data_IF_387340984175
#
_entry.id   IF_387340984175
#
_cell.length_a   1.000
_cell.length_b   1.000
_cell.length_c   1.000
_cell.angle_alpha   90.00
_cell.angle_beta   90.00
_cell.angle_gamma   90.00
#
_symmetry.space_group_name_H-M   'P 1'
#
loop_
_entity.id
_entity.type
_entity.pdbx_description
1 polymer ?
#
# COMPACT_ATOMS: atom_id res chain seq x y z
N UNK A 1 3.56 7.05 -17.30
CA UNK A 1 4.99 7.31 -17.06
C UNK A 1 5.14 7.85 -15.61
N UNK A 2 5.67 6.55 -14.54
CA UNK A 2 5.62 7.04 -13.45
C UNK A 2 6.26 8.84 -13.10
N UNK A 3 6.28 9.28 -12.15
CA UNK A 3 6.62 10.42 -11.36
C UNK A 3 7.22 10.61 -10.60
N UNK A 4 7.74 11.12 -9.83
CA UNK A 4 8.21 11.42 -8.30
C UNK A 4 7.20 11.03 -7.11
N UNK A 5 5.63 11.63 -7.67
CA UNK A 5 4.70 11.95 -6.66
C UNK A 5 4.21 10.23 -6.79
N UNK A 6 4.27 9.66 -7.81
CA UNK A 6 3.95 8.17 -8.14
C UNK A 6 4.18 7.43 -7.46
N UNK A 7 5.79 7.83 -7.11
CA UNK A 7 7.37 7.06 -6.52
C UNK A 7 7.04 6.95 -5.25
N UNK A 8 6.01 8.19 -4.53
CA UNK A 8 6.12 8.24 -3.17
C UNK A 8 5.84 7.25 -2.27
N UNK A 9 4.53 6.81 -2.60
CA UNK A 9 3.98 5.39 -1.76
C UNK A 9 5.06 4.67 -1.44
N UNK A 10 5.80 4.25 -2.89
CA UNK A 10 7.12 3.28 -2.46
C UNK A 10 7.79 3.64 -1.67
N UNK A 11 8.46 4.85 -2.08
CA UNK A 11 9.15 5.53 -0.82
C UNK A 11 9.05 5.10 1.00
N UNK A 12 7.46 5.54 0.63
CA UNK A 12 6.84 5.75 2.11
C UNK A 12 7.09 4.24 2.59
N UNK A 13 6.23 3.21 1.74
CA UNK A 13 6.74 1.63 2.31
C UNK A 13 8.04 1.45 2.77
N UNK A 14 8.97 1.64 2.04
CA UNK A 14 10.29 0.95 2.57
C UNK A 14 10.33 2.22 3.83
N UNK A 15 10.23 3.37 3.98
CA UNK A 15 10.59 4.13 5.49
C UNK A 15 9.51 3.24 6.63
N UNK A 16 8.55 2.68 6.26
CA UNK A 16 7.79 2.43 7.16
C UNK A 16 8.38 1.17 7.72
N UNK A 17 8.91 0.12 7.16
CA UNK A 17 9.78 -0.83 7.65
C UNK A 17 10.48 -0.27 9.03
N UNK A 18 11.38 0.54 8.61
CA UNK A 18 12.40 1.59 9.77
C UNK A 18 11.54 2.08 10.69
N UNK A 19 10.49 2.51 10.65
CA UNK A 19 9.46 2.92 11.78
C UNK A 19 9.04 1.78 12.63
N UNK A 20 8.06 1.09 11.43
CA UNK A 20 8.40 -0.15 12.76
C UNK A 20 8.91 -0.76 13.48
N UNK A 21 10.49 -0.91 13.06
CA UNK A 21 10.84 -1.10 13.62
C UNK A 21 11.85 -0.29 15.04
N UNK A 22 12.11 0.94 14.48
CA UNK A 22 12.49 1.96 15.46
C UNK A 22 11.69 1.98 16.36
N UNK A 23 10.02 1.57 16.64
CA UNK A 23 8.97 1.78 17.53
C UNK A 23 9.03 0.71 17.76
N UNK A 24 9.64 -0.50 17.89
CA UNK A 24 9.12 -1.84 18.26
C UNK A 24 8.22 -2.75 18.23
N UNK A 25 8.03 -2.05 16.87
CA UNK A 25 6.85 -3.09 16.30
C UNK A 25 7.35 -4.17 15.40
N UNK A 26 8.14 -4.03 14.94
CA UNK A 26 8.81 -5.21 14.28
C UNK A 26 10.69 -5.68 14.09
N UNK A 27 10.76 -6.81 14.63
CA UNK A 27 12.16 -7.29 15.36
C UNK A 27 13.15 -6.80 14.09
N UNK A 28 14.32 -6.50 14.41
CA UNK A 28 15.32 -6.59 13.27
C UNK A 28 15.30 -7.70 12.02
N UNK A 29 15.12 -8.87 12.74
CA UNK A 29 14.94 -9.72 11.79
C UNK A 29 13.86 -10.08 10.76
N UNK A 30 12.64 -9.71 11.79
CA UNK A 30 11.26 -10.04 10.79
C UNK A 30 11.46 -8.85 9.98
N UNK A 31 12.61 -7.35 9.76
CA UNK A 31 12.32 -6.66 8.56
C UNK A 31 13.15 -6.92 7.89
N UNK A 32 14.71 -7.78 8.59
CA UNK A 32 15.07 -8.39 7.05
C UNK A 32 14.41 -9.58 6.46
N UNK A 33 13.65 -10.05 7.08
CA UNK A 33 12.54 -11.00 6.23
C UNK A 33 11.50 -10.14 4.92
N UNK A 34 11.48 -9.16 5.55
CA UNK A 34 10.34 -8.43 4.35
C UNK A 34 11.12 -8.22 3.42
N UNK A 35 10.74 -8.20 1.82
CA UNK A 35 10.95 -7.72 1.00
C UNK A 35 9.89 -6.75 0.43
N UNK A 36 10.68 -5.40 -0.67
CA UNK A 36 9.46 -4.48 -0.97
C UNK A 36 10.05 -4.25 -2.40
N UNK A 37 9.13 -4.51 -3.17
CA UNK A 37 9.52 -4.50 -4.80
C UNK A 37 8.92 -3.65 -5.44
N UNK A 38 9.32 -2.72 -6.47
CA UNK A 38 8.30 -2.35 -7.01
C UNK A 38 8.33 -3.14 -8.60
N UNK A 39 6.94 -4.06 -9.51
CA UNK A 39 6.44 -3.82 -10.42
C UNK A 39 6.68 -5.70 -10.82
N UNK A 40 6.59 -6.47 -10.03
CA UNK A 40 6.38 -7.61 -10.00
C UNK A 40 5.42 -8.37 -11.04
N UNK A 41 5.55 -8.79 -11.93
CA UNK A 41 4.01 -9.14 -12.82
C UNK A 41 3.65 -10.78 -12.21
N UNK A 42 2.78 -10.53 -11.84
CA UNK A 42 2.07 -11.28 -11.30
C UNK A 42 0.33 -11.84 -12.20
N UNK A 43 0.30 -12.98 -12.47
CA UNK A 43 -1.22 -13.96 -12.99
C UNK A 43 -1.47 -13.98 -12.36
N UNK A 44 -2.87 -13.62 -12.12
CA UNK A 44 -4.05 -14.43 -11.20
C UNK A 44 -4.51 -15.34 -11.58
N UNK A 45 -4.55 -16.15 -10.83
CA UNK A 45 -5.07 -17.41 -10.71
C UNK A 45 -6.63 -17.89 -10.79
N UNK A 46 -7.46 -17.12 -10.25
CA UNK A 46 -8.48 -17.20 -9.85
C UNK A 46 -9.78 -16.70 -10.74
N UNK A 47 -10.74 -16.96 -10.35
CA UNK A 47 -11.87 -16.50 -11.53
C UNK A 47 -12.39 -14.77 -10.69
N UNK A 48 -12.79 -13.64 -10.96
CA UNK A 48 -13.22 -14.37 -12.60
C UNK A 48 -11.78 -13.40 -13.52
N UNK A 49 -10.57 -13.58 -12.95
CA UNK A 49 -9.03 -12.73 -13.18
C UNK A 49 -8.53 -13.63 -13.77
N UNK A 50 -9.30 -15.20 -13.98
CA UNK A 50 -8.07 -15.98 -14.40
C UNK A 50 -6.74 -15.65 -15.72
N UNK A 51 -5.98 -15.19 -16.53
CA UNK A 51 -4.90 -15.21 -16.61
C UNK A 51 -4.61 -13.77 -16.92
N UNK A 52 -5.46 -12.71 -15.95
CA UNK A 52 -4.76 -11.66 -15.92
C UNK A 52 -3.72 -11.15 -15.64
N UNK A 53 -2.79 -10.47 -16.17
CA UNK A 53 -1.42 -10.26 -15.87
C UNK A 53 -1.62 -8.36 -15.01
N UNK A 54 -0.29 -8.74 -13.83
CA UNK A 54 -0.79 -7.22 -13.34
C UNK A 54 0.84 -7.08 -12.62
N UNK A 55 1.22 -5.73 -12.49
CA UNK A 55 2.44 -5.39 -11.93
C UNK A 55 1.79 -4.32 -10.88
N UNK A 56 2.39 -4.52 -9.81
CA UNK A 56 1.66 -3.10 -8.73
C UNK A 56 3.09 -2.44 -8.94
N UNK A 57 2.10 -1.54 -8.17
CA UNK A 57 3.10 0.23 -8.22
C UNK A 57 4.04 -0.29 -6.85
N UNK A 58 4.00 -0.88 -6.00
CA UNK A 58 4.65 -1.78 -5.05
C UNK A 58 4.28 -3.09 -4.13
N UNK A 59 4.81 -3.80 -4.30
CA UNK A 59 4.62 -5.38 -3.79
C UNK A 59 5.68 -5.38 -1.96
N UNK A 60 4.96 -5.57 -1.00
CA UNK A 60 5.51 -6.69 -0.08
C UNK A 60 5.69 -8.07 0.24
N UNK A 61 6.36 -8.66 -0.23
CA UNK A 61 6.76 -10.00 -0.03
C UNK A 61 7.52 -10.45 1.06
N UNK A 62 7.70 -11.77 1.86
CA UNK A 62 8.95 -12.26 2.83
C UNK A 62 9.47 -13.02 2.27
N UNK A 63 10.74 -13.09 2.71
CA UNK A 63 11.99 -13.57 2.13
C UNK A 63 12.05 -14.77 2.72
N UNK A 64 12.46 -16.11 2.16
CA UNK A 64 11.84 -17.77 2.33
C UNK A 64 10.75 -18.45 2.22
N UNK A 65 9.67 -17.22 1.49
CA UNK A 65 8.22 -17.75 0.88
C UNK A 65 8.18 -18.67 0.47
N UNK A 66 8.14 -19.74 -0.28
CA UNK A 66 7.61 -20.48 -1.10
C UNK A 66 6.81 -19.92 -2.32
N UNK A 67 6.29 -18.94 -1.77
CA UNK A 67 5.52 -17.93 -2.46
C UNK A 67 6.08 -16.50 -3.08
N UNK A 68 7.68 -16.60 -2.39
CA UNK A 68 7.92 -15.09 -2.87
C UNK A 68 7.68 -14.09 -4.13
N UNK A 69 6.99 -14.98 -4.97
CA UNK A 69 6.80 -14.24 -6.16
C UNK A 69 5.21 -13.46 -6.28
N UNK A 70 4.74 -13.56 -5.06
CA UNK A 70 3.30 -13.29 -5.27
C UNK A 70 3.19 -11.94 -3.71
N UNK A 71 2.67 -11.47 -4.01
CA UNK A 71 3.02 -10.11 -2.95
C UNK A 71 1.84 -10.55 -1.99
N UNK A 72 2.12 -10.03 -0.77
CA UNK A 72 1.24 -10.67 0.59
C UNK A 72 0.41 -9.15 0.88
N UNK A 73 1.09 -7.73 0.28
CA UNK A 73 0.89 -6.42 0.37
C UNK A 73 1.40 -6.22 -0.83
N UNK A 74 0.13 -5.37 -1.55
CA UNK A 74 0.28 -4.32 -2.69
C UNK A 74 -0.39 -2.71 -2.19
N UNK A 75 0.84 -1.94 -2.80
CA UNK A 75 0.13 -0.77 -2.80
C UNK A 75 -0.19 -0.24 -4.23
N UNK A 76 -1.23 0.81 -4.62
CA UNK A 76 -1.77 0.86 -6.12
C UNK A 76 -1.28 2.29 -6.02
N UNK A 77 -1.29 3.18 -6.96
CA UNK A 77 -1.21 4.86 -7.24
C UNK A 77 -1.70 5.01 -8.13
N UNK A 78 -2.98 5.47 -7.89
CA UNK A 78 -3.61 6.28 -9.06
C UNK A 78 -3.56 7.84 -9.00
N UNK A 79 -3.20 8.54 -10.51
CA UNK A 79 -2.83 9.97 -10.70
C UNK A 79 -4.16 10.36 -11.52
N UNK A 80 -3.66 10.06 -12.71
CA UNK A 80 -4.52 9.66 -14.00
C UNK A 80 -5.77 9.04 -14.14
N UNK A 81 -5.55 7.99 -13.35
CA UNK A 81 -6.47 6.63 -13.85
C UNK A 81 -7.92 7.36 -13.22
N UNK A 82 -8.91 6.65 -13.70
CA UNK A 82 -10.30 6.51 -12.77
C UNK A 82 -10.39 5.51 -11.73
N UNK A 83 -10.76 6.52 -10.56
CA UNK A 83 -10.93 5.78 -9.28
C UNK A 83 -11.39 3.94 -9.52
N UNK A 84 -12.95 4.05 -10.63
CA UNK A 84 -13.11 2.67 -10.60
C UNK A 84 -12.30 1.47 -11.30
N UNK A 85 -11.12 2.06 -11.90
CA UNK A 85 -9.95 1.48 -12.64
C UNK A 85 -9.34 0.85 -11.64
N UNK A 86 -9.09 1.58 -10.43
CA UNK A 86 -8.19 1.44 -9.34
C UNK A 86 -8.54 0.27 -8.75
N UNK A 87 -10.16 0.35 -8.45
CA UNK A 87 -11.08 -0.58 -7.80
C UNK A 87 -11.18 -1.59 -8.18
N UNK A 88 -11.08 -1.84 -9.69
CA UNK A 88 -11.10 -3.35 -10.22
C UNK A 88 -9.74 -3.99 -10.34
N UNK A 89 -8.13 -3.04 -9.87
CA UNK A 89 -7.55 -3.31 -9.88
C UNK A 89 -6.97 -3.84 -8.25
N UNK A 90 -7.73 -3.51 -7.05
CA UNK A 90 -7.74 -3.67 -5.80
C UNK A 90 -8.13 -5.10 -5.99
N UNK A 91 -9.38 -5.79 -6.62
CA UNK A 91 -10.29 -6.53 -7.02
C UNK A 91 -9.53 -7.59 -7.16
N UNK A 92 -8.75 -7.46 -8.64
CA UNK A 92 -8.02 -8.63 -8.98
C UNK A 92 -6.69 -8.75 -8.28
N UNK A 93 -6.23 -8.15 -7.72
CA UNK A 93 -5.28 -8.15 -6.41
C UNK A 93 -6.21 -9.40 -5.30
N UNK A 94 -6.81 -8.75 -5.13
CA UNK A 94 -8.02 -9.61 -3.92
C UNK A 94 -8.45 -10.88 -3.89
N UNK A 95 -8.83 -10.68 -5.41
CA UNK A 95 -9.83 -11.88 -5.20
C UNK A 95 -9.46 -12.68 -6.64
N UNK A 96 -8.42 -12.09 -7.63
CA UNK A 96 -7.86 -12.84 -8.49
C UNK A 96 -6.25 -13.25 -8.23
N UNK A 97 -5.93 -13.06 -7.52
CA UNK A 97 -4.65 -13.79 -6.67
C UNK A 97 -4.72 -14.39 -5.09
N UNK A 98 -5.97 -13.93 -4.37
CA UNK A 98 -6.63 -14.42 -3.66
C UNK A 98 -6.51 -15.07 -2.61
N UNK A 99 -4.91 -16.02 -2.73
CA UNK A 99 -4.56 -16.48 -1.62
C UNK A 99 -3.51 -16.10 -1.21
N UNK A 100 -2.76 -14.84 -1.80
CA UNK A 100 -1.17 -14.31 -1.40
C UNK A 100 -1.84 -13.12 -1.01
N UNK A 101 -2.06 -12.32 -1.60
CA UNK A 101 -2.34 -10.90 -1.31
C UNK A 101 -3.25 -10.97 -0.50
N UNK A 102 -2.81 -10.07 0.78
CA UNK A 102 -4.01 -10.18 1.69
C UNK A 102 -4.82 -8.78 1.79
N UNK A 103 -3.99 -7.83 1.82
CA UNK A 103 -4.03 -6.41 1.77
C UNK A 103 -3.68 -5.64 0.77
N UNK A 104 -4.48 -4.51 0.11
CA UNK A 104 -4.60 -3.49 -0.94
C UNK A 104 -4.26 -2.25 0.09
N UNK A 105 -3.34 -1.72 -0.65
CA UNK A 105 -3.47 -0.11 0.22
C UNK A 105 -4.00 0.78 -1.05
N UNK A 106 -4.87 1.17 -1.48
CA UNK A 106 -4.68 2.01 -2.47
C UNK A 106 -4.47 3.78 -2.80
N UNK A 107 -3.76 4.11 -2.80
CA UNK A 107 -3.37 5.67 -2.91
C UNK A 107 -3.77 6.30 -4.08
N UNK A 108 -5.14 6.91 -4.59
CA UNK A 108 -5.41 7.90 -5.44
C UNK A 108 -5.50 9.44 -5.14
N UNK A 109 -4.44 10.18 -5.78
CA UNK A 109 -4.25 11.13 -5.99
C UNK A 109 -5.21 12.42 -7.08
N UNK A 110 -6.14 13.34 -7.21
CA UNK A 110 -6.77 14.20 -7.72
C UNK A 110 -6.21 15.84 -7.84
N UNK A 111 -6.28 15.60 -9.41
CA UNK A 111 -5.95 17.05 -9.94
C UNK A 111 -6.93 17.90 -9.24
N UNK A 112 -6.53 19.24 -9.32
CA UNK A 112 -7.77 20.51 -8.34
C UNK A 112 -7.28 21.33 -9.44
N UNK A 113 -8.40 22.76 -9.25
CA UNK A 113 -7.33 23.70 -10.17
C UNK A 113 -6.78 24.63 -9.04
N UNK A 114 -6.75 24.40 -7.74
CA UNK A 114 -5.79 24.93 -6.99
C UNK A 114 -4.62 24.06 -6.52
N UNK A 115 -4.08 22.63 -6.77
CA UNK A 115 -3.10 21.83 -6.07
C UNK A 115 -3.93 20.36 -6.51
N UNK A 116 -3.31 19.81 -5.55
CA UNK A 116 -3.76 18.14 -5.56
C UNK A 116 -4.43 18.04 -4.33
N UNK A 117 -5.43 16.69 -4.24
CA UNK A 117 -6.07 16.16 -3.01
C UNK A 117 -5.49 14.42 -3.32
N UNK A 118 -5.45 14.00 -2.05
CA UNK A 118 -5.44 11.88 -2.01
C UNK A 118 -6.69 11.87 -1.22
N UNK A 119 -6.90 10.32 -1.59
CA UNK A 119 -7.65 9.21 -0.47
C UNK A 119 -6.60 8.61 -0.41
N UNK A 120 -6.22 7.68 0.78
CA UNK A 120 -5.75 6.34 0.70
C UNK A 120 -6.74 5.38 1.75
N UNK A 121 -7.15 4.04 1.00
CA UNK A 121 -7.70 3.29 1.15
C UNK A 121 -7.15 2.08 1.81
N UNK A 122 -7.70 1.18 3.02
CA UNK A 122 -7.16 -0.05 3.38
C UNK A 122 -8.17 -0.86 2.99
N UNK A 123 -7.88 -1.87 2.00
CA UNK A 123 -8.72 -2.81 1.15
C UNK A 123 -8.40 -4.22 1.60
N UNK A 124 -9.31 -5.33 1.78
CA UNK A 124 -9.03 -6.58 2.38
C UNK A 124 -10.17 -7.50 1.49
N UNK A 125 -10.20 -8.96 2.31
CA UNK A 125 -11.38 -9.78 2.23
C UNK A 125 -12.14 -9.64 2.99
N UNK A 126 -13.78 -9.74 2.82
CA UNK A 126 -14.80 -10.29 3.51
C UNK A 126 -14.75 -11.77 4.35
N UNK A 127 -15.62 -12.23 4.92
CA UNK A 127 -15.79 -14.14 4.62
C UNK A 127 -16.33 -14.93 3.56
N UNK A 128 -16.59 -13.99 2.98
CA UNK A 128 -17.05 -14.75 1.46
C UNK A 128 -15.78 -14.81 0.34
N UNK A 129 -14.71 -13.93 1.20
CA UNK A 129 -13.66 -13.76 -0.04
C UNK A 129 -13.49 -12.67 -1.01
N UNK A 130 -14.93 -11.71 -0.73
CA UNK A 130 -14.55 -10.70 -1.70
C UNK A 130 -14.06 -9.65 -1.18
N UNK A 131 -13.62 -9.05 -1.88
CA UNK A 131 -12.82 -7.45 -1.67
C UNK A 131 -13.76 -6.58 -1.13
N UNK A 132 -13.60 -5.75 -0.29
CA UNK A 132 -14.18 -4.70 0.75
C UNK A 132 -13.44 -3.55 1.29
N UNK A 133 -13.57 -2.26 0.97
CA UNK A 133 -12.91 -1.29 1.84
C UNK A 133 -12.96 -1.41 3.34
N UNK A 134 -11.89 -1.45 4.40
CA UNK A 134 -11.89 -1.80 5.47
C UNK A 134 -12.14 -0.80 6.17
N UNK A 135 -11.38 0.56 5.37
CA UNK A 135 -10.94 1.87 5.73
C UNK A 135 -10.26 2.71 4.72
N UNK A 136 -10.83 3.96 5.00
CA UNK A 136 -10.97 4.97 3.97
C UNK A 136 -10.01 6.37 4.69
N UNK A 137 -9.24 7.24 4.17
CA UNK A 137 -8.99 8.37 4.96
C UNK A 137 -8.71 9.74 3.61
N UNK A 138 -8.58 10.98 3.90
CA UNK A 138 -8.22 12.06 2.85
C UNK A 138 -6.62 12.63 2.98
N UNK A 139 -5.92 12.36 1.90
CA UNK A 139 -4.79 13.05 2.16
C UNK A 139 -4.72 14.71 1.73
N UNK A 140 -4.67 15.00 3.02
CA UNK A 140 -4.43 16.30 2.89
C UNK A 140 -2.85 16.80 2.45
N UNK A 141 -2.74 17.42 1.82
CA UNK A 141 -0.79 17.80 0.59
C UNK A 141 -0.25 18.81 2.06
N UNK A 142 -1.03 19.81 3.00
CA UNK A 142 -0.68 21.26 3.29
C UNK A 142 -1.00 20.89 4.82
N UNK A 143 -2.24 21.48 5.21
CA UNK A 143 -2.97 20.66 6.11
C UNK A 143 -4.10 20.38 6.43
N UNK A 144 -4.29 19.46 7.36
CA UNK A 144 -5.67 18.48 7.15
C UNK A 144 -5.52 18.22 8.92
N UNK A 145 -6.96 18.17 9.20
CA UNK A 145 -7.03 17.41 10.86
C UNK A 145 -6.45 15.80 10.94
N UNK A 146 -5.99 15.73 12.50
CA UNK A 146 -5.02 14.91 12.52
C UNK A 146 -5.76 13.29 11.69
N UNK A 147 -5.30 12.74 11.12
CA UNK A 147 -5.41 11.78 10.09
C UNK A 147 -5.27 10.55 10.94
N UNK A 148 -6.07 9.50 10.84
CA UNK A 148 -6.62 8.25 11.62
C UNK A 148 -5.20 7.42 11.37
N UNK A 149 -4.20 6.75 11.85
CA UNK A 149 -3.63 5.90 11.25
C UNK A 149 -4.46 4.99 10.44
N UNK A 150 -3.51 4.01 9.71
CA UNK A 150 -3.36 2.87 8.82
C UNK A 150 -3.05 1.76 9.89
N UNK A 151 -3.79 0.75 10.28
CA UNK A 151 -3.11 -0.41 10.47
C UNK A 151 -3.10 -1.58 10.12
N UNK A 152 -2.14 -2.05 9.94
CA UNK A 152 -1.88 -3.51 8.89
C UNK A 152 -1.66 -4.11 10.24
N UNK A 153 -2.33 -5.31 10.24
CA UNK A 153 -2.15 -6.63 10.69
C UNK A 153 -0.48 -7.39 11.03
N UNK A 154 0.12 -7.16 11.79
CA UNK A 154 1.28 -8.26 11.84
C UNK A 154 1.46 -9.76 10.79
N UNK A 155 0.74 -10.14 11.44
CA UNK A 155 0.04 -11.27 10.08
C UNK A 155 0.21 -10.92 8.94
N UNK A 156 -0.46 -10.25 8.36
CA UNK A 156 -0.41 -9.48 6.82
C UNK A 156 1.52 -9.35 6.09
N UNK A 157 2.13 -9.77 7.21
CA UNK A 157 3.78 -9.71 6.63
C UNK A 157 4.50 -10.51 7.28
N UNK A 158 3.69 -12.09 7.52
CA UNK A 158 4.08 -13.17 8.02
C UNK A 158 3.38 -14.26 7.41
N UNK A 159 4.14 -15.37 6.95
CA UNK A 159 3.45 -16.94 6.57
C UNK A 159 2.71 -17.57 7.52
N UNK A 160 2.24 -17.01 8.28
CA UNK A 160 1.37 -16.94 9.64
C UNK A 160 2.18 -17.73 10.54
N UNK A 161 3.60 -17.63 10.59
CA UNK A 161 4.49 -17.86 11.97
C UNK A 161 3.66 -16.31 12.67
N UNK A 162 3.45 -17.03 13.78
CA UNK A 162 3.40 -15.93 14.83
C UNK A 162 4.73 -15.75 15.36
N UNK A 163 4.49 -14.38 15.56
CA UNK A 163 5.43 -13.59 16.36
C UNK A 163 5.51 -13.64 17.53
N UNK A 164 6.25 -14.77 18.70
CA UNK A 164 5.98 -14.63 20.19
C UNK A 164 6.59 -13.48 21.26
N UNK A 165 7.00 -12.24 20.11
CA UNK A 165 7.69 -11.35 21.18
C UNK A 165 6.89 -10.24 21.03
N UNK A 166 5.72 -10.20 20.15
CA UNK A 166 4.94 -8.94 19.52
C UNK A 166 3.87 -8.61 20.39
N UNK A 167 4.20 -7.37 21.83
CA UNK A 167 3.34 -6.46 22.69
C UNK A 167 2.07 -5.83 21.81
N UNK A 168 2.34 -5.71 20.47
CA UNK A 168 1.28 -5.04 19.53
C UNK A 168 0.83 -5.50 18.38
N UNK A 169 0.10 -6.20 17.96
CA UNK A 169 -0.87 -7.22 16.31
C UNK A 169 -0.58 -6.06 15.24
N UNK A 170 -0.78 -4.81 15.39
CA UNK A 170 -0.95 -3.88 14.28
C UNK A 170 0.64 -3.29 13.96
N UNK A 171 0.89 -3.17 13.06
CA UNK A 171 1.78 -2.08 12.07
C UNK A 171 1.56 -0.70 11.67
N UNK A 172 1.23 0.74 12.14
CA UNK A 172 0.67 1.45 12.32
C UNK A 172 1.63 2.48 10.61
N UNK A 173 0.88 2.19 9.66
CA UNK A 173 1.49 3.26 8.46
C UNK A 173 1.19 4.69 8.90
N UNK A 174 2.55 5.54 9.24
CA UNK A 174 2.47 6.68 9.65
C UNK A 174 2.48 8.13 8.41
N UNK A 175 0.91 8.32 8.28
CA UNK A 175 0.83 8.95 6.92
C UNK A 175 1.27 10.32 6.77
N UNK A 176 1.41 10.90 7.89
CA UNK A 176 2.46 12.28 7.99
C UNK A 176 3.60 12.23 7.15
N UNK A 177 3.63 11.16 7.36
CA UNK A 177 5.35 10.80 6.47
C UNK A 177 5.42 10.41 5.34
N UNK A 178 3.97 9.93 4.27
CA UNK A 178 3.67 9.69 2.92
C UNK A 178 3.41 11.42 2.67
N UNK A 179 3.05 11.86 3.09
CA UNK A 179 2.14 13.78 2.90
C UNK A 179 3.96 14.36 2.71
N UNK A 180 4.88 14.07 4.04
CA UNK A 180 6.31 15.21 3.92
C UNK A 180 6.97 14.37 2.85
N UNK A 181 6.58 13.26 2.46
CA UNK A 181 7.52 12.08 0.76
C UNK A 181 7.16 13.35 -0.15
N UNK A 182 5.57 13.01 0.08
CA UNK A 182 4.87 13.87 -1.48
C UNK A 182 5.04 14.94 -1.67
N UNK A 183 5.40 15.92 -0.44
CA UNK A 183 5.95 17.25 -0.54
C UNK A 183 6.85 17.37 -1.24
N UNK A 184 8.07 16.70 -0.24
CA UNK A 184 9.10 17.06 -0.78
C UNK A 184 9.69 16.46 -2.01
N UNK A 185 9.41 15.33 -2.27
CA UNK A 185 9.61 14.47 -3.70
C UNK A 185 8.91 15.22 -5.11
N UNK A 186 8.15 16.15 -5.33
CA UNK A 186 7.61 17.22 -6.02
C UNK A 186 6.59 17.19 -6.96
N UNK A 187 5.41 17.68 -5.95
CA UNK A 187 4.35 18.03 -6.16
C UNK A 187 4.43 18.97 -7.37
N UNK A 188 5.76 19.84 -7.10
CA UNK A 188 5.81 21.05 -8.14
C UNK A 188 6.20 21.00 -9.44
N UNK A 189 6.94 18.62 -9.69
CA UNK A 189 7.13 18.66 -10.81
C UNK A 189 6.38 17.55 -11.51
N UNK A 190 5.20 17.99 -11.03
CA UNK A 190 3.86 17.64 -11.49
C UNK A 190 2.72 18.39 -12.40
N UNK A 191 3.81 19.87 -12.12
CA UNK A 191 2.45 21.25 -12.60
C UNK A 191 1.52 21.13 -10.97
N UNK A 192 1.59 20.60 -10.31
CA UNK A 192 0.85 20.71 -8.70
C UNK A 192 1.50 21.98 -7.90
N UNK A 193 0.69 22.68 -7.43
CA UNK A 193 1.31 23.26 -5.77
C UNK A 193 0.74 22.89 -4.57
N UNK A 194 1.23 22.74 -2.91
CA UNK A 194 0.34 22.34 -2.33
C UNK A 194 -0.41 23.31 -1.73
N UNK A 195 -1.87 23.12 -2.02
CA UNK A 195 -3.19 24.15 -1.44
C UNK A 195 -2.86 24.42 0.21
N UNK A 196 -2.70 26.07 0.77
CA UNK A 196 -2.33 26.25 2.20
C UNK A 196 -3.11 25.87 3.19
#
# INVERSE_FOLDING_TARGET
MPNYTHEAPHTWCHKQLFRWHIDGQLSAAKVLDVMVTASPCVVARNPPYVDNQKEPDTAVTCLGSPTLHEPMVVIEVGFSEPYVSLVEDVKLWLEGVRVHTRKVILVKFFRRRLGAAGIIELWGRNSAGSAYMIWSNRISLIHGPPERPIYLPKDDLSNGAVDPESRNDRLEFHIPSLRSIITKMGLNRVGLTPLP
#
